data_IF_581999541716
#
_entry.id   IF_581999541716
#
_cell.length_a   1.000
_cell.length_b   1.000
_cell.length_c   1.000
_cell.angle_alpha   90.00
_cell.angle_beta   90.00
_cell.angle_gamma   90.00
#
_symmetry.space_group_name_H-M   'P 1'
#
loop_
_entity.id
_entity.type
_entity.pdbx_description
1 polymer ?
#
# COMPACT_ATOMS: atom_id res chain seq x y z
N UNK A 1 -45.66 -1.67 -22.59
CA UNK A 1 -44.11 -1.72 -22.98
C UNK A 1 -43.42 -2.45 -21.89
N UNK A 2 -43.14 -3.33 -22.57
CA UNK A 2 -42.89 -4.65 -22.08
C UNK A 2 -41.70 -4.75 -21.16
N UNK A 3 -41.92 -5.21 -19.95
CA UNK A 3 -40.68 -5.39 -18.84
C UNK A 3 -40.16 -7.12 -19.12
N UNK A 4 -39.40 -7.26 -20.26
CA UNK A 4 -39.36 -8.71 -20.61
C UNK A 4 -37.71 -8.64 -21.59
N UNK A 5 -36.71 -8.24 -20.57
CA UNK A 5 -35.01 -8.85 -20.94
C UNK A 5 -33.97 -8.39 -20.39
N UNK A 6 -34.07 -8.96 -18.74
CA UNK A 6 -32.69 -9.22 -18.16
C UNK A 6 -32.24 -10.59 -18.14
N UNK A 7 -31.58 -10.59 -18.88
CA UNK A 7 -30.87 -12.20 -18.54
C UNK A 7 -30.90 -12.70 -17.48
N UNK A 8 -31.42 -13.81 -17.26
CA UNK A 8 -31.64 -14.47 -15.79
C UNK A 8 -30.34 -15.31 -15.45
N UNK A 9 -29.28 -15.65 -16.28
CA UNK A 9 -28.55 -16.30 -15.81
C UNK A 9 -27.05 -15.79 -15.12
N UNK A 10 -27.48 -14.78 -14.87
CA UNK A 10 -26.11 -14.22 -13.92
C UNK A 10 -26.58 -14.39 -12.08
N UNK A 11 -27.71 -14.56 -11.99
CA UNK A 11 -28.10 -14.90 -10.33
C UNK A 11 -27.90 -16.45 -9.80
N UNK A 12 -27.58 -17.28 -10.57
CA UNK A 12 -27.21 -18.43 -10.11
C UNK A 12 -25.66 -19.11 -9.95
N UNK A 13 -24.21 -18.13 -9.86
CA UNK A 13 -23.41 -18.74 -9.58
C UNK A 13 -22.56 -17.86 -8.53
N UNK A 14 -22.17 -18.44 -7.28
CA UNK A 14 -21.54 -18.07 -6.25
C UNK A 14 -20.89 -16.78 -5.85
N UNK A 15 -21.05 -15.60 -5.53
CA UNK A 15 -20.42 -14.28 -5.67
C UNK A 15 -18.99 -14.58 -5.78
N UNK A 16 -17.95 -15.74 -5.25
CA UNK A 16 -16.97 -15.74 -5.19
C UNK A 16 -16.45 -16.48 -6.60
N UNK A 17 -17.54 -16.89 -7.68
CA UNK A 17 -17.05 -17.35 -8.74
C UNK A 17 -17.28 -16.30 -10.11
N UNK A 18 -18.16 -15.21 -9.81
CA UNK A 18 -18.20 -13.85 -10.74
C UNK A 18 -17.68 -13.46 -11.11
N UNK A 19 -16.30 -12.87 -9.98
CA UNK A 19 -15.16 -12.39 -10.48
C UNK A 19 -13.82 -13.43 -11.29
N UNK A 20 -13.21 -12.60 -12.46
CA UNK A 20 -12.46 -12.76 -13.31
C UNK A 20 -11.50 -13.42 -12.67
N UNK A 21 -10.41 -14.38 -13.54
CA UNK A 21 -8.80 -14.33 -12.03
C UNK A 21 -8.43 -12.92 -12.25
N UNK A 22 -8.36 -12.18 -13.01
CA UNK A 22 -8.04 -10.72 -13.36
C UNK A 22 -7.97 -10.06 -12.17
N UNK A 23 -9.47 -10.03 -11.91
CA UNK A 23 -9.81 -9.16 -10.90
C UNK A 23 -9.73 -10.18 -9.38
N UNK A 24 -9.52 -11.14 -9.33
CA UNK A 24 -8.67 -11.68 -8.23
C UNK A 24 -7.63 -10.91 -8.04
N UNK A 25 -6.60 -11.12 -8.65
CA UNK A 25 -5.07 -10.93 -8.24
C UNK A 25 -4.97 -9.41 -8.34
N UNK A 26 -5.96 -8.20 -9.36
CA UNK A 26 -6.00 -6.87 -8.80
C UNK A 26 -6.13 -6.64 -7.73
N UNK A 27 -7.45 -7.38 -7.52
CA UNK A 27 -7.81 -7.39 -5.65
C UNK A 27 -6.82 -7.67 -4.33
N UNK A 28 -6.46 -8.78 -4.86
CA UNK A 28 -5.01 -9.13 -3.88
C UNK A 28 -3.43 -8.47 -3.96
N UNK A 29 -3.56 -7.88 -5.06
CA UNK A 29 -2.54 -7.13 -5.45
C UNK A 29 -2.77 -5.91 -4.25
N UNK A 30 -4.36 -5.12 -4.27
CA UNK A 30 -4.26 -4.09 -3.51
C UNK A 30 -4.50 -4.37 -1.96
N UNK A 31 -5.02 -5.68 -1.41
CA UNK A 31 -5.18 -5.74 -0.14
C UNK A 31 -3.84 -6.20 0.26
N UNK A 32 -2.87 -6.57 -0.64
CA UNK A 32 -1.63 -6.89 -0.14
C UNK A 32 -0.73 -5.49 0.20
N UNK A 33 -1.01 -4.51 -0.91
CA UNK A 33 -0.61 -3.47 -0.94
C UNK A 33 -1.20 -2.33 0.64
N UNK A 34 -2.75 -2.33 0.74
CA UNK A 34 -2.65 -1.86 2.29
C UNK A 34 -2.14 -2.35 3.17
N UNK A 35 -2.08 -3.93 3.10
CA UNK A 35 -1.59 -4.47 4.58
C UNK A 35 -0.30 -4.41 4.56
N UNK A 36 0.61 -3.91 3.53
CA UNK A 36 2.02 -3.48 3.89
C UNK A 36 2.26 -1.82 4.22
N UNK A 37 1.42 -1.42 3.79
CA UNK A 37 0.98 0.49 4.11
C UNK A 37 0.29 0.47 5.70
N UNK A 38 -0.08 -0.10 5.83
CA UNK A 38 -0.31 -0.62 7.84
C UNK A 38 0.83 -1.04 8.34
N UNK A 39 1.55 -2.36 8.16
CA UNK A 39 3.04 -2.65 8.71
C UNK A 39 3.59 -1.59 8.62
N UNK A 40 4.05 -0.52 7.65
CA UNK A 40 5.19 0.48 7.91
C UNK A 40 4.50 1.90 8.50
N UNK A 41 3.08 1.92 7.80
CA UNK A 41 2.63 3.05 9.32
C UNK A 41 3.08 2.85 10.92
N UNK A 42 2.31 1.32 11.20
CA UNK A 42 2.31 1.05 12.85
C UNK A 42 3.94 0.53 13.02
N UNK A 43 4.43 0.05 12.31
CA UNK A 43 6.27 -0.01 12.80
C UNK A 43 6.76 1.11 13.09
N UNK A 44 6.57 2.27 12.56
CA UNK A 44 7.16 3.49 13.02
C UNK A 44 6.64 3.71 14.16
N UNK A 45 5.43 3.85 14.06
CA UNK A 45 4.72 4.02 15.99
C UNK A 45 5.51 3.48 16.84
N UNK A 46 5.63 1.80 16.55
CA UNK A 46 5.92 1.18 17.56
C UNK A 46 7.92 1.59 17.91
N UNK A 47 8.10 1.87 16.76
CA UNK A 47 9.75 2.13 16.75
C UNK A 47 10.01 3.91 17.36
N UNK A 48 9.35 4.34 17.40
CA UNK A 48 9.32 5.98 17.80
C UNK A 48 10.38 6.20 19.29
N UNK A 49 9.91 5.59 20.13
CA UNK A 49 10.82 5.74 21.41
C UNK A 49 12.15 5.02 21.43
N UNK A 50 12.87 4.07 20.77
CA UNK A 50 14.04 3.77 19.99
C UNK A 50 14.55 4.69 19.27
N UNK A 51 14.05 5.45 18.61
CA UNK A 51 14.51 6.28 17.77
C UNK A 51 14.13 7.73 18.28
N UNK A 52 14.03 8.20 19.41
CA UNK A 52 14.16 9.29 19.96
C UNK A 52 15.26 9.04 21.52
N UNK A 53 15.34 7.84 21.45
CA UNK A 53 16.33 6.90 22.76
C UNK A 53 18.07 7.03 22.03
N UNK A 54 18.48 6.66 20.56
CA UNK A 54 19.36 7.01 19.81
C UNK A 54 19.73 8.06 19.27
N UNK A 55 18.86 9.13 18.91
CA UNK A 55 19.18 10.09 18.39
C UNK A 55 18.89 11.38 19.49
N UNK A 56 19.05 11.08 20.91
CA UNK A 56 18.82 11.90 22.28
C UNK A 56 17.91 13.07 21.19
N UNK A 57 16.83 13.07 20.53
CA UNK A 57 15.83 13.90 20.74
C UNK A 57 14.46 13.89 21.49
N UNK A 58 13.60 14.55 21.63
CA UNK A 58 12.26 14.48 22.57
C UNK A 58 11.75 13.63 21.44
N UNK A 59 10.49 13.22 21.92
CA UNK A 59 9.46 11.85 21.35
C UNK A 59 8.58 12.79 20.67
N UNK A 60 8.33 14.52 20.66
CA UNK A 60 7.62 15.18 20.07
C UNK A 60 8.03 15.35 18.54
N UNK A 61 9.67 15.48 18.76
CA UNK A 61 10.36 15.63 17.66
C UNK A 61 10.66 14.53 16.68
N UNK A 62 10.15 13.18 16.73
CA UNK A 62 10.07 12.14 16.27
C UNK A 62 8.35 11.76 15.70
N UNK A 63 7.69 12.56 16.45
CA UNK A 63 6.11 12.49 16.08
C UNK A 63 5.83 13.58 14.96
N UNK A 64 6.57 14.38 14.86
CA UNK A 64 7.05 15.33 13.99
C UNK A 64 7.28 15.27 12.73
N UNK A 65 7.90 13.96 12.98
CA UNK A 65 8.38 13.12 11.53
C UNK A 65 7.42 12.64 10.68
N UNK A 66 6.66 11.98 11.89
CA UNK A 66 5.57 10.80 11.57
C UNK A 66 4.15 12.23 10.77
N UNK A 67 4.35 13.30 11.24
CA UNK A 67 2.83 14.02 11.27
C UNK A 67 3.31 14.92 9.87
N UNK A 68 4.75 15.25 9.58
CA UNK A 68 4.95 15.59 8.03
C UNK A 68 5.05 14.57 7.23
N UNK A 69 5.11 13.17 7.36
CA UNK A 69 5.07 12.45 6.35
C UNK A 69 3.43 12.01 5.96
N UNK A 70 2.61 11.80 7.02
CA UNK A 70 0.94 12.12 6.72
C UNK A 70 0.72 13.39 5.70
N UNK A 71 1.46 14.50 6.33
CA UNK A 71 1.03 15.65 5.68
C UNK A 71 1.52 16.01 3.99
N UNK A 72 2.66 15.28 3.55
CA UNK A 72 3.47 14.90 2.58
C UNK A 72 2.64 13.86 1.26
N UNK A 73 1.82 12.54 2.27
CA UNK A 73 1.02 12.03 1.50
C UNK A 73 -0.29 12.87 0.99
N UNK A 74 -0.36 13.95 1.40
CA UNK A 74 -1.53 14.48 0.60
C UNK A 74 -0.96 15.28 -0.52
N UNK A 75 0.16 15.71 -0.72
CA UNK A 75 0.32 15.96 -2.25
C UNK A 75 1.07 15.16 -3.10
N UNK A 76 1.58 14.19 -2.46
CA UNK A 76 1.56 12.70 -3.25
C UNK A 76 0.38 11.97 -3.98
N UNK A 77 -0.67 12.10 -3.01
CA UNK A 77 -2.02 11.99 -3.80
C UNK A 77 -2.75 12.84 -4.95
N UNK A 78 -2.33 13.73 -4.89
CA UNK A 78 -2.47 14.69 -5.69
C UNK A 78 -2.02 14.59 -6.80
N UNK A 79 -0.23 14.47 -7.04
CA UNK A 79 0.39 14.70 -8.10
C UNK A 79 -0.14 13.10 -8.78
N UNK A 80 0.06 11.71 -7.62
CA UNK A 80 -0.34 10.82 -8.48
C UNK A 80 -2.32 10.61 -9.04
N UNK A 81 -2.98 11.51 -8.25
CA UNK A 81 -4.39 11.72 -9.45
C UNK A 81 -4.28 12.36 -10.72
N UNK A 82 -3.33 13.23 -10.53
CA UNK A 82 -2.86 13.83 -11.40
C UNK A 82 -1.88 13.26 -13.22
N UNK A 83 -1.44 12.08 -12.51
CA UNK A 83 -0.49 11.55 -13.21
C UNK A 83 -1.21 10.36 -13.78
N UNK A 84 -2.22 10.13 -13.19
CA UNK A 84 -3.22 8.53 -13.68
C UNK A 84 -3.92 9.12 -14.47
N UNK A 85 -4.96 10.36 -14.35
CA UNK A 85 -5.76 11.06 -15.36
C UNK A 85 -4.97 11.16 -16.90
N UNK A 86 -3.60 11.24 -16.98
CA UNK A 86 -2.77 11.22 -18.40
C UNK A 86 -2.10 10.22 -18.38
N UNK A 87 -1.64 8.95 -17.70
CA UNK A 87 -0.84 8.14 -18.04
C UNK A 87 -1.23 6.83 -18.03
N UNK A 88 -2.71 6.60 -17.33
CA UNK A 88 -3.48 5.61 -16.36
C UNK A 88 -3.17 5.20 -15.38
N UNK A 89 -3.50 4.67 -14.62
CA UNK A 89 -3.14 4.36 -12.77
C UNK A 89 -2.66 3.78 -12.61
N UNK A 90 -1.97 3.07 -13.17
CA UNK A 90 -0.56 1.73 -13.28
C UNK A 90 0.29 2.15 -13.13
N UNK A 91 0.89 2.98 -13.80
CA UNK A 91 2.04 3.50 -13.69
C UNK A 91 2.35 4.26 -12.75
N UNK A 92 1.48 5.22 -12.44
CA UNK A 92 1.90 6.41 -11.09
C UNK A 92 1.99 5.25 -9.76
N UNK A 93 0.97 3.98 -9.35
CA UNK A 93 1.21 2.98 -8.68
C UNK A 93 2.35 2.46 -8.80
N UNK A 94 2.72 1.83 -10.08
CA UNK A 94 4.23 1.74 -9.44
C UNK A 94 5.18 2.18 -9.72
N UNK A 95 5.21 3.78 -10.10
CA UNK A 95 6.43 4.77 -9.88
C UNK A 95 6.33 4.90 -7.91
N UNK A 96 4.90 5.02 -8.15
CA UNK A 96 4.37 5.07 -5.58
C UNK A 96 5.62 3.97 -5.22
N UNK A 97 5.51 3.28 -5.39
CA UNK A 97 5.87 1.88 -4.99
C UNK A 97 7.28 1.46 -4.84
N UNK A 98 7.70 1.51 -6.13
CA UNK A 98 9.33 2.06 -6.19
C UNK A 98 10.20 2.97 -4.95
N UNK A 99 9.22 4.51 -5.54
CA UNK A 99 9.79 5.56 -4.88
C UNK A 99 10.01 5.04 -3.52
N UNK A 100 8.74 4.72 -2.28
CA UNK A 100 8.68 4.48 -1.42
C UNK A 100 9.50 3.39 -0.39
N UNK A 101 9.27 2.34 -1.57
CA UNK A 101 10.46 1.25 -1.00
C UNK A 101 11.69 1.75 -1.03
N UNK A 102 12.43 1.91 -1.73
CA UNK A 102 13.43 3.33 -1.89
C UNK A 102 13.76 3.98 -0.66
N UNK A 103 12.58 4.87 -0.26
CA UNK A 103 12.89 5.91 0.67
C UNK A 103 12.81 5.18 1.72
N UNK A 104 12.67 3.99 1.87
CA UNK A 104 12.44 3.26 3.04
C UNK A 104 13.08 2.38 3.45
N UNK A 105 13.71 1.48 2.44
CA UNK A 105 15.22 0.91 2.14
C UNK A 105 16.31 2.01 2.87
N UNK A 106 16.67 3.75 2.44
CA UNK A 106 17.79 4.45 2.55
C UNK A 106 17.30 4.95 3.90
N UNK A 107 16.06 5.09 4.60
CA UNK A 107 15.90 5.87 5.99
C UNK A 107 15.92 4.52 6.60
N UNK A 108 16.43 3.49 6.96
CA UNK A 108 17.02 2.19 7.31
C UNK A 108 18.48 2.39 7.80
N UNK A 109 18.98 3.40 7.18
CA UNK A 109 20.58 3.61 6.90
C UNK A 109 20.90 4.74 8.08
N UNK A 110 20.04 5.24 8.33
CA UNK A 110 19.98 6.89 8.75
C UNK A 110 21.07 7.09 10.05
N UNK A 111 22.33 8.06 9.48
CA UNK A 111 23.04 8.05 10.03
C UNK A 111 22.81 9.08 11.49
N UNK A 112 21.96 10.00 10.88
CA UNK A 112 21.08 11.40 11.96
C UNK A 112 19.81 11.50 11.90
N UNK A 113 19.32 12.37 12.88
CA UNK A 113 17.52 12.46 12.39
C UNK A 113 17.64 12.96 11.54
N UNK A 114 18.12 14.29 11.61
CA UNK A 114 17.52 15.26 10.26
C UNK A 114 17.72 14.35 8.68
N UNK A 115 18.54 13.47 8.52
CA UNK A 115 18.53 12.20 7.56
C UNK A 115 17.09 11.43 7.21
N UNK A 116 16.88 10.65 8.45
CA UNK A 116 15.47 10.03 8.62
C UNK A 116 14.59 10.91 8.60
N UNK A 117 14.55 12.55 8.99
CA UNK A 117 13.20 12.86 8.56
C UNK A 117 12.97 13.55 7.29
N UNK A 118 14.19 13.44 6.68
CA UNK A 118 13.93 13.79 5.15
C UNK A 118 13.46 12.63 4.50
N UNK A 119 14.04 11.80 4.36
CA UNK A 119 13.72 10.20 3.66
C UNK A 119 12.11 9.70 4.24
N UNK A 120 11.94 9.94 5.18
CA UNK A 120 10.34 9.38 5.85
C UNK A 120 9.21 10.67 5.22
N UNK A 121 10.13 11.89 5.20
CA UNK A 121 9.33 12.65 3.99
C UNK A 121 9.11 12.30 2.56
N UNK A 122 9.70 12.00 2.60
CA UNK A 122 10.13 11.95 0.77
C UNK A 122 9.18 10.60 0.26
N UNK A 123 9.13 9.67 1.58
CA UNK A 123 8.36 8.25 1.61
C UNK A 123 7.14 8.81 1.52
N UNK A 124 6.23 9.26 2.36
CA UNK A 124 5.02 10.26 2.66
C UNK A 124 4.66 10.54 1.35
N UNK A 125 5.25 11.35 0.61
CA UNK A 125 4.87 11.63 -0.72
C UNK A 125 4.54 10.28 -1.72
N UNK A 126 5.65 9.25 -1.56
CA UNK A 126 5.17 8.03 -2.31
C UNK A 126 4.34 7.32 -2.00
N UNK A 127 3.70 7.09 -0.72
CA UNK A 127 3.20 6.25 0.15
C UNK A 127 1.18 7.06 -0.31
N UNK A 128 1.11 8.56 -0.97
CA UNK A 128 0.12 8.94 -1.15
C UNK A 128 -0.73 8.24 -2.31
N UNK A 129 -0.08 7.68 -3.39
CA UNK A 129 -0.84 6.76 -4.60
C UNK A 129 -1.90 5.92 -4.69
N UNK A 130 -1.16 5.28 -3.46
CA UNK A 130 -1.25 3.77 -3.33
C UNK A 130 -3.02 3.39 -2.84
N UNK A 131 -3.55 4.52 -2.17
CA UNK A 131 -4.80 4.49 -1.31
C UNK A 131 -5.96 4.51 -2.17
N UNK A 132 -5.71 5.27 -2.75
CA UNK A 132 -6.72 6.10 -4.16
C UNK A 132 -6.85 5.21 -5.36
N UNK A 133 -5.62 5.56 -5.77
CA UNK A 133 -5.02 4.06 -6.90
C UNK A 133 -5.53 2.84 -6.63
N UNK A 134 -4.79 2.26 -5.35
CA UNK A 134 -5.26 0.77 -5.07
C UNK A 134 -6.74 0.32 -5.01
N UNK A 135 -7.59 1.35 -3.93
CA UNK A 135 -9.12 1.01 -3.71
C UNK A 135 -10.03 1.26 -5.12
N UNK A 136 -9.60 2.14 -6.44
CA UNK A 136 -10.16 2.23 -7.61
C UNK A 136 -10.04 0.74 -7.94
N UNK A 137 -8.86 0.70 -8.35
CA UNK A 137 -8.34 -0.41 -9.24
C UNK A 137 -8.85 -1.94 -8.81
N UNK A 138 -9.16 -2.03 -7.67
CA UNK A 138 -9.72 -3.17 -6.59
C UNK A 138 -11.24 -2.87 -6.97
N UNK A 139 -11.84 -1.87 -6.77
CA UNK A 139 -13.10 -1.92 -6.96
C UNK A 139 -13.96 -1.76 -7.75
N UNK A 140 -13.46 -0.71 -8.90
CA UNK A 140 -14.16 -0.31 -10.10
C UNK A 140 -14.22 -1.37 -10.90
N UNK A 141 -13.38 -2.45 -11.20
CA UNK A 141 -13.52 -3.75 -11.88
C UNK A 141 -14.53 -5.07 -11.01
N UNK A 142 -14.56 -4.63 -9.61
CA UNK A 142 -15.24 -6.02 -9.00
C UNK A 142 -16.57 -6.08 -9.54
N UNK A 143 -17.21 -7.21 -8.96
CA UNK A 143 -18.57 -7.25 -9.38
C UNK A 143 -19.92 -6.35 -8.21
N UNK A 144 -20.83 -5.75 -8.75
CA UNK A 144 -21.10 -4.82 -7.99
C UNK A 144 -22.49 -5.05 -6.88
N UNK A 145 -22.93 -6.95 -6.83
CA UNK A 145 -22.93 -7.74 -6.03
C UNK A 145 -22.49 -8.03 -5.07
N UNK A 146 -21.14 -8.00 -5.03
CA UNK A 146 -20.52 -8.24 -3.74
C UNK A 146 -19.23 -7.27 -3.73
N UNK A 147 -19.36 -6.05 -3.78
CA UNK A 147 -18.22 -5.20 -4.22
C UNK A 147 -17.95 -4.68 -2.67
N UNK A 148 -19.52 -4.44 -2.03
CA UNK A 148 -20.03 -3.81 -0.59
C UNK A 148 -18.89 -4.57 0.60
N UNK A 149 -19.25 -5.88 0.51
CA UNK A 149 -18.25 -6.87 1.42
C UNK A 149 -16.98 -7.34 0.88
N UNK A 150 -16.35 -7.40 -0.49
CA UNK A 150 -14.95 -6.99 -0.47
C UNK A 150 -14.08 -6.09 0.05
N UNK A 151 -15.05 -4.83 -0.24
CA UNK A 151 -14.56 -3.37 -0.01
C UNK A 151 -14.38 -3.55 1.97
N UNK A 152 -15.31 -4.04 2.43
CA UNK A 152 -14.70 -4.08 4.16
C UNK A 152 -13.64 -5.21 4.25
N UNK A 153 -13.66 -6.44 3.06
CA UNK A 153 -12.35 -7.46 3.44
C UNK A 153 -10.97 -6.03 3.10
N UNK A 154 -11.05 -5.41 2.06
CA UNK A 154 -9.70 -4.52 2.17
C UNK A 154 -9.75 -3.53 3.25
N UNK A 155 -10.99 -3.44 3.59
CA UNK A 155 -10.65 -2.26 5.09
C UNK A 155 -9.55 -3.06 5.91
N UNK A 156 -10.28 -4.48 5.87
CA UNK A 156 -9.94 -5.18 6.84
C UNK A 156 -8.15 -5.80 7.10
N UNK A 157 -7.83 -5.48 5.83
CA UNK A 157 -6.27 -5.28 6.05
C UNK A 157 -5.59 -4.36 6.52
N UNK A 158 -5.82 -3.16 6.98
CA UNK A 158 -5.27 -2.48 8.24
C UNK A 158 -5.15 -3.22 9.16
N UNK A 159 -6.33 -4.11 9.64
CA UNK A 159 -6.02 -4.69 10.89
C UNK A 159 -4.61 -6.31 11.43
N UNK A 160 -5.04 -6.44 9.88
CA UNK A 160 -3.77 -7.69 9.31
C UNK A 160 -2.54 -6.58 9.89
N UNK A 161 -2.05 -5.68 8.84
CA UNK A 161 -1.07 -4.83 8.71
C UNK A 161 -0.83 -4.34 10.48
N UNK A 162 -1.58 -4.23 11.17
CA UNK A 162 -1.24 -3.90 12.83
C UNK A 162 -1.02 -5.24 13.51
N UNK A 163 -1.29 -6.02 12.95
CA UNK A 163 -1.51 -7.22 14.09
C UNK A 163 0.64 -8.08 13.77
N UNK A 164 0.53 -7.83 12.08
CA UNK A 164 1.87 -8.53 11.69
C UNK A 164 2.84 -7.42 12.22
N UNK A 165 2.88 -5.83 12.34
CA UNK A 165 3.55 -5.15 12.61
C UNK A 165 4.00 -5.27 13.95
N UNK A 166 3.00 -5.62 15.19
CA UNK A 166 3.31 -5.88 16.13
C UNK A 166 3.95 -7.29 16.75
N UNK A 167 3.75 -7.98 15.62
CA UNK A 167 4.12 -9.45 15.93
C UNK A 167 5.77 -9.26 15.42
N UNK A 168 6.08 -8.69 14.36
CA UNK A 168 7.49 -8.59 13.78
C UNK A 168 8.34 -7.71 14.76
N UNK A 169 7.57 -6.15 16.18
CA UNK A 169 8.30 -6.07 16.65
C UNK A 169 8.79 -7.10 18.11
N UNK A 170 7.39 -7.57 19.00
CA UNK A 170 7.71 -8.41 19.54
C UNK A 170 8.85 -9.76 19.45
N UNK A 171 9.02 -9.69 18.38
CA UNK A 171 9.88 -11.08 17.94
C UNK A 171 11.34 -10.37 17.58
N UNK A 172 11.31 -9.59 16.63
CA UNK A 172 12.39 -9.69 16.03
C UNK A 172 13.31 -8.00 16.44
N UNK A 173 12.69 -7.03 17.50
CA UNK A 173 13.05 -5.99 17.71
C UNK A 173 14.63 -6.14 18.60
N UNK A 174 14.54 -7.17 19.30
CA UNK A 174 15.64 -7.53 20.29
C UNK A 174 17.20 -7.88 19.76
N UNK A 175 16.38 -8.54 18.51
CA UNK A 175 17.94 -8.99 17.49
C UNK A 175 18.34 -8.35 16.32
N UNK A 176 17.37 -7.37 15.31
CA UNK A 176 17.32 -6.88 14.89
C UNK A 176 17.56 -4.94 14.93
N UNK A 177 16.92 -4.88 16.00
CA UNK A 177 16.81 -3.19 16.17
C UNK A 177 15.80 -2.50 15.37
N UNK A 178 15.40 -1.35 15.05
CA UNK A 178 14.61 -0.54 14.79
C UNK A 178 14.86 -0.38 13.21
N UNK A 179 16.19 -0.56 12.90
CA UNK A 179 16.55 -0.09 11.43
C UNK A 179 16.20 -1.49 10.99
N UNK A 180 16.61 -2.98 11.10
CA UNK A 180 16.15 -4.29 10.87
C UNK A 180 14.62 -4.26 10.72
N UNK A 181 13.81 -3.55 11.34
CA UNK A 181 12.40 -3.14 11.07
C UNK A 181 11.81 -3.07 9.61
N UNK A 182 12.72 -1.98 9.47
CA UNK A 182 12.47 -0.69 8.56
C UNK A 182 12.90 -1.68 7.25
N UNK A 183 13.68 -2.45 7.50
CA UNK A 183 14.54 -3.06 5.95
C UNK A 183 13.13 -4.40 6.15
N UNK A 184 12.47 -4.85 6.94
CA UNK A 184 11.79 -6.15 6.44
C UNK A 184 10.27 -5.48 5.86
N UNK A 185 10.08 -4.37 6.15
CA UNK A 185 8.68 -3.18 5.54
C UNK A 185 9.34 -3.28 3.82
N UNK A 186 10.34 -3.84 3.42
CA UNK A 186 10.81 -3.54 1.93
C UNK A 186 10.48 -5.03 1.44
N UNK A 187 10.45 -6.28 2.31
CA UNK A 187 10.41 -7.68 1.70
C UNK A 187 8.68 -7.68 1.19
N UNK A 188 8.16 -7.06 1.51
CA UNK A 188 6.62 -7.38 0.33
C UNK A 188 6.36 -6.62 0.00
N UNK A 189 7.15 -5.44 -0.13
CA UNK A 189 6.76 -4.07 -1.36
C UNK A 189 7.43 -4.46 -2.59
N UNK A 190 8.44 -5.57 -2.20
CA UNK A 190 9.01 -6.12 -3.01
C UNK A 190 8.02 -7.03 -4.37
N UNK A 191 7.34 -7.55 -2.80
CA UNK A 191 6.43 -9.12 -3.60
C UNK A 191 5.33 -8.60 -4.58
N UNK A 192 5.36 -7.18 -3.77
CA UNK A 192 3.47 -6.77 -4.51
C UNK A 192 3.99 -5.89 -5.22
N UNK A 193 5.11 -5.43 -5.84
CA UNK A 193 6.02 -4.75 -7.07
C UNK A 193 6.42 -6.24 -8.31
N UNK A 194 6.61 -7.46 -7.35
CA UNK A 194 6.82 -8.68 -8.41
C UNK A 194 5.52 -8.70 -9.56
N UNK A 195 4.17 -8.96 -8.42
CA UNK A 195 3.45 -9.50 -8.61
C UNK A 195 2.55 -8.66 -9.48
N UNK A 196 2.22 -7.16 -9.53
CA UNK A 196 2.18 -6.07 -10.38
C UNK A 196 2.61 -5.81 -11.81
N UNK A 197 4.29 -6.64 -11.63
CA UNK A 197 4.96 -5.97 -12.79
C UNK A 197 4.57 -7.38 -13.66
N UNK A 198 4.29 -8.89 -13.71
CA UNK A 198 3.70 -9.75 -14.23
C UNK A 198 1.86 -9.24 -14.64
N UNK A 199 1.33 -8.85 -14.18
CA UNK A 199 0.24 -8.54 -14.26
C UNK A 199 -0.12 -7.32 -15.66
N UNK A 200 1.16 -6.82 -15.22
CA UNK A 200 1.31 -5.74 -17.29
C UNK A 200 1.78 -5.68 -18.26
N UNK A 201 2.34 -6.87 -17.50
CA UNK A 201 3.32 -8.03 -19.06
C UNK A 201 1.94 -8.75 -19.75
N UNK A 202 0.93 -9.08 -18.96
CA UNK A 202 0.03 -9.94 -19.94
C UNK A 202 -1.10 -9.23 -20.43
N UNK A 203 -1.21 -7.81 -19.67
CA UNK A 203 -2.43 -6.95 -19.97
C UNK A 203 -2.15 -6.13 -21.07
N UNK A 204 -0.35 -5.52 -21.62
CA UNK A 204 -0.10 -5.58 -22.86
C UNK A 204 -0.12 -6.76 -23.97
N UNK A 205 0.13 -7.55 -23.43
CA UNK A 205 -0.48 -8.60 -24.41
C UNK A 205 -1.33 -8.91 -24.81
N UNK A 206 -2.19 -8.46 -24.40
CA UNK A 206 -3.74 -8.32 -24.54
C UNK A 206 -4.77 -7.83 -25.63
N UNK A 207 -4.33 -6.36 -25.28
CA UNK A 207 -4.17 -5.27 -26.02
C UNK A 207 -3.59 -5.32 -27.37
N UNK A 208 -3.27 -6.21 -28.08
CA UNK A 208 -2.20 -6.06 -29.13
C UNK A 208 -2.67 -7.59 -29.89
N UNK A 209 -3.42 -8.12 -29.52
CA UNK A 209 -4.67 -9.30 -30.58
C UNK A 209 -6.09 -8.62 -31.05
#
# INVERSE_FOLDING_TARGET
MSASNMPASSSLLPWWKEPTKDQWYAYLAAWLGWTLDAFDFTIFLLIMVPIAKEFDVPITAVAIVFTLTLWLRLLGATAAGWMADRMGRKTPLMISILWYSICNFIAGFSPSFTFLLIFRALLGIGMGAEWPAGAALAMESWPARSRGFMSGILQGSWGLGFALSALAYGFLYEDIGWRGLLWIGILPALVVMWIRFFEIGRASCRERV
#
